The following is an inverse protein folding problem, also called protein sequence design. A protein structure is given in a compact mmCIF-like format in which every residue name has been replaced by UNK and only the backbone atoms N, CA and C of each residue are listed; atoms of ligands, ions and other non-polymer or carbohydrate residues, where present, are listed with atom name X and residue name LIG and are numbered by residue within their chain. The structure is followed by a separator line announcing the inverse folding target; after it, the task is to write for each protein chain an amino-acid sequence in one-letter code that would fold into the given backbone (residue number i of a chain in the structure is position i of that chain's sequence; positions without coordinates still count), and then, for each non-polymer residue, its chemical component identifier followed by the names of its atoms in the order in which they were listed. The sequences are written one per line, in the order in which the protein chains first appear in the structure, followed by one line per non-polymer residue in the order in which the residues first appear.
data_IF_192206034239
#
_entry.id   IF_192206034239
#
_cell.length_a   1.000
_cell.length_b   1.000
_cell.length_c   1.000
_cell.angle_alpha   90.00
_cell.angle_beta   90.00
_cell.angle_gamma   90.00
#
_symmetry.space_group_name_H-M   'P 1'
#
loop_
_entity.id
_entity.type
_entity.pdbx_description
1 polymer ?
#
# COMPACT_ATOMS: atom_id res chain seq x y z
N UNK A 1 15.21 -9.68 29.51
CA UNK A 1 15.18 -9.60 27.96
C UNK A 1 14.82 -10.65 26.94
N UNK A 2 13.74 -9.91 26.17
CA UNK A 2 12.78 -10.54 25.46
C UNK A 2 13.42 -11.17 24.37
N UNK A 3 13.84 -10.25 23.77
CA UNK A 3 14.43 -11.16 22.27
C UNK A 3 15.81 -11.78 22.55
N UNK A 4 16.14 -12.67 21.47
CA UNK A 4 17.24 -13.89 21.44
C UNK A 4 18.47 -12.99 20.84
N UNK A 5 17.97 -11.98 19.88
CA UNK A 5 19.07 -11.25 19.44
C UNK A 5 19.93 -10.70 20.16
N UNK A 6 19.42 -10.19 21.15
CA UNK A 6 20.09 -9.22 22.86
C UNK A 6 21.00 -10.38 23.19
N UNK A 7 20.82 -11.41 23.24
CA UNK A 7 21.48 -12.10 24.24
C UNK A 7 23.22 -12.71 24.20
N UNK A 8 23.37 -12.01 22.95
CA UNK A 8 25.27 -12.19 22.99
C UNK A 8 25.70 -10.77 22.96
N UNK A 9 25.12 -9.83 23.23
CA UNK A 9 25.48 -8.53 23.17
C UNK A 9 25.20 -8.33 24.58
N UNK A 10 24.16 -8.68 25.29
CA UNK A 10 24.03 -9.10 26.87
C UNK A 10 25.41 -9.76 27.79
N UNK A 11 25.44 -10.74 27.08
CA UNK A 11 26.71 -12.30 27.61
C UNK A 11 28.20 -11.00 27.40
N UNK A 12 28.24 -10.34 26.71
CA UNK A 12 29.44 -9.99 26.27
C UNK A 12 29.45 -8.79 26.98
N UNK A 13 28.90 -7.51 27.23
CA UNK A 13 28.50 -6.64 28.02
C UNK A 13 28.96 -7.27 29.60
N UNK A 14 28.08 -7.95 30.07
CA UNK A 14 28.59 -8.63 31.49
C UNK A 14 29.77 -9.24 31.90
N UNK A 15 30.64 -9.67 30.53
CA UNK A 15 32.01 -10.03 30.65
C UNK A 15 32.83 -8.68 30.85
N UNK A 16 32.61 -7.92 30.16
CA UNK A 16 33.60 -6.64 30.05
C UNK A 16 33.56 -5.25 31.00
N UNK A 17 32.68 -5.52 31.74
CA UNK A 17 32.42 -4.64 33.06
C UNK A 17 30.28 -4.48 33.72
N UNK A 18 29.46 -5.17 32.81
CA UNK A 18 27.97 -4.62 32.74
C UNK A 18 28.22 -3.93 31.88
N UNK A 19 26.05 -3.92 32.00
CA UNK A 19 25.62 -3.04 31.59
C UNK A 19 25.51 -1.64 31.80
N UNK A 20 25.51 -0.72 31.03
CA UNK A 20 25.28 0.90 30.80
C UNK A 20 24.21 1.09 31.29
N UNK A 21 23.59 1.94 31.94
CA UNK A 21 22.20 2.78 32.32
C UNK A 21 21.43 2.48 30.93
N UNK A 22 22.05 2.87 29.91
CA UNK A 22 21.21 3.35 28.54
C UNK A 22 20.59 1.82 27.87
N UNK A 23 21.74 0.69 27.90
CA UNK A 23 21.32 -0.81 27.57
C UNK A 23 20.36 -1.47 28.65
N UNK A 24 20.45 -0.74 29.47
CA UNK A 24 19.43 -1.37 30.74
C UNK A 24 18.24 -1.08 30.58
N UNK A 25 17.76 0.41 30.45
CA UNK A 25 16.58 1.10 29.84
C UNK A 25 16.16 0.57 28.46
N UNK A 26 17.24 0.02 27.42
CA UNK A 26 16.64 -0.06 26.43
C UNK A 26 16.19 -1.43 26.59
N UNK A 27 16.71 -2.54 27.13
CA UNK A 27 16.09 -3.72 27.53
C UNK A 27 14.67 -3.72 27.98
N UNK A 28 14.78 -2.80 29.12
CA UNK A 28 13.50 -2.81 29.83
C UNK A 28 12.45 -2.08 29.04
N UNK A 29 12.81 -0.90 27.75
CA UNK A 29 11.65 -0.95 27.01
C UNK A 29 11.58 -2.16 25.82
N UNK A 30 12.09 -2.68 25.38
CA UNK A 30 12.06 -3.93 24.81
C UNK A 30 10.82 -4.76 25.52
N UNK A 31 10.92 -5.11 27.02
CA UNK A 31 10.19 -5.50 27.37
C UNK A 31 8.90 -5.22 27.53
N UNK A 32 8.69 -4.04 27.89
CA UNK A 32 7.22 -3.35 28.14
C UNK A 32 6.67 -3.31 26.93
N UNK A 33 7.18 -3.04 25.62
CA UNK A 33 6.75 -3.10 24.25
C UNK A 33 5.90 -4.66 24.17
N UNK A 34 7.15 -5.84 23.96
CA UNK A 34 6.87 -7.01 23.51
C UNK A 34 5.40 -7.33 24.87
N UNK A 35 5.34 -7.02 26.11
CA UNK A 35 4.26 -7.45 27.25
C UNK A 35 2.81 -6.46 26.69
N UNK A 36 2.96 -5.28 26.40
CA UNK A 36 1.95 -4.89 25.83
C UNK A 36 1.45 -5.25 24.83
N UNK A 37 2.49 -5.26 24.05
CA UNK A 37 1.89 -6.61 22.33
C UNK A 37 1.05 -7.65 22.84
N UNK A 38 1.56 -8.29 23.70
CA UNK A 38 1.54 -9.98 24.49
C UNK A 38 -0.24 -9.44 24.89
N UNK A 39 -0.39 -8.46 25.74
CA UNK A 39 -1.60 -8.15 26.73
C UNK A 39 -2.76 -7.61 25.81
N UNK A 40 -2.26 -7.19 24.62
CA UNK A 40 -2.92 -6.45 24.23
C UNK A 40 -3.53 -7.61 23.15
N UNK A 41 -3.33 -8.70 22.93
CA UNK A 41 -3.65 -9.46 21.30
C UNK A 41 -4.55 -10.88 22.30
N UNK A 42 -4.34 -10.95 23.44
CA UNK A 42 -5.17 -11.18 24.57
C UNK A 42 -6.17 -10.63 24.76
N UNK A 43 -6.37 -9.48 25.02
CA UNK A 43 -7.60 -8.57 25.41
C UNK A 43 -8.06 -8.70 24.01
N UNK A 44 -7.28 -8.55 23.00
CA UNK A 44 -8.37 -8.42 21.97
C UNK A 44 -9.34 -10.04 21.26
N UNK A 45 -8.29 -11.31 21.85
CA UNK A 45 -8.68 -12.38 21.66
C UNK A 45 -9.90 -12.66 22.31
N UNK A 46 -9.74 -12.59 23.83
CA UNK A 46 -10.83 -12.59 24.54
C UNK A 46 -12.35 -11.68 24.90
N UNK A 47 -11.46 -10.58 24.33
CA UNK A 47 -12.85 -9.44 23.90
C UNK A 47 -13.80 -9.91 23.12
N UNK A 48 -13.68 -10.45 22.13
CA UNK A 48 -14.22 -11.27 21.28
C UNK A 48 -15.56 -12.29 21.11
N UNK A 49 -15.05 -13.23 22.46
CA UNK A 49 -15.85 -14.28 22.83
C UNK A 49 -16.81 -13.78 23.30
N UNK A 50 -17.84 -14.26 23.16
CA UNK A 50 -19.31 -14.43 23.85
C UNK A 50 -19.52 -14.99 25.45
N UNK A 51 -19.91 -13.79 26.12
CA UNK A 51 -20.38 -14.02 27.15
C UNK A 51 -21.52 -14.74 28.08
N UNK A 52 -22.71 -14.51 26.68
CA UNK A 52 -24.28 -15.04 26.86
C UNK A 52 -24.43 -16.02 27.35
N UNK A 53 -23.43 -17.25 26.76
CA UNK A 53 -23.35 -18.38 27.36
C UNK A 53 -22.63 -19.26 28.31
N UNK A 54 -22.79 -19.95 29.36
CA UNK A 54 -22.36 -20.59 29.99
C UNK A 54 -20.98 -21.26 29.91
N UNK A 55 -20.91 -21.68 28.40
CA UNK A 55 -19.76 -22.17 27.73
C UNK A 55 -18.76 -21.42 26.79
N UNK A 56 -17.81 -21.21 27.36
CA UNK A 56 -17.21 -20.23 26.06
C UNK A 56 -16.52 -20.94 25.55
N UNK A 57 -17.35 -20.16 23.51
CA UNK A 57 -16.93 -20.87 22.67
C UNK A 57 -16.13 -19.87 21.54
N UNK A 58 -15.24 -20.43 21.45
CA UNK A 58 -13.86 -20.10 20.12
C UNK A 58 -14.55 -19.62 18.97
N UNK A 59 -15.93 -20.82 18.57
CA UNK A 59 -16.39 -21.10 16.81
C UNK A 59 -17.09 -19.46 16.83
N UNK A 60 -17.82 -18.91 17.53
CA UNK A 60 -18.75 -17.67 17.49
C UNK A 60 -18.22 -16.45 17.79
N UNK A 61 -17.04 -16.18 17.72
CA UNK A 61 -16.30 -14.91 18.19
C UNK A 61 -17.16 -13.87 17.38
N UNK A 62 -16.84 -12.87 17.96
CA UNK A 62 -16.89 -11.21 17.23
C UNK A 62 -16.00 -10.73 16.52
N UNK A 63 -15.53 -10.15 15.44
CA UNK A 63 -14.84 -9.68 14.66
C UNK A 63 -14.34 -8.55 15.45
N UNK A 64 -15.31 -8.03 16.26
CA UNK A 64 -14.80 -6.57 16.93
C UNK A 64 -14.97 -6.71 18.49
N UNK A 65 -13.85 -6.71 19.16
CA UNK A 65 -13.74 -7.06 20.90
C UNK A 65 -14.41 -5.78 21.49
N UNK A 66 -14.87 -6.13 22.64
CA UNK A 66 -14.83 -5.19 23.41
C UNK A 66 -14.18 -3.73 23.35
N UNK A 67 -12.73 -4.40 23.57
CA UNK A 67 -11.43 -3.05 23.74
C UNK A 67 -10.54 -3.44 22.41
N UNK A 68 -10.50 -2.81 21.72
CA UNK A 68 -9.22 -2.62 20.55
C UNK A 68 -8.03 -2.14 20.63
N UNK A 69 -7.36 -3.28 20.96
CA UNK A 69 -5.59 -2.80 20.76
C UNK A 69 -4.58 -2.90 19.28
N UNK A 70 -3.99 -2.10 19.52
CA UNK A 70 -2.92 -2.12 18.05
C UNK A 70 -1.74 -1.69 18.69
N UNK A 71 -0.73 -2.70 17.95
CA UNK A 71 0.70 -2.15 18.42
C UNK A 71 1.53 -1.89 16.93
N UNK A 72 1.98 -0.65 16.94
CA UNK A 72 2.72 -0.22 15.63
C UNK A 72 4.16 -0.04 15.99
N UNK A 73 5.54 0.00 15.46
CA UNK A 73 6.34 0.02 15.79
C UNK A 73 6.85 1.00 14.77
N UNK A 74 8.00 2.35 15.17
CA UNK A 74 7.88 3.16 14.58
C UNK A 74 9.70 3.06 13.51
N UNK A 75 8.81 3.07 12.04
CA UNK A 75 9.86 3.17 11.23
C UNK A 75 10.85 3.90 10.46
N UNK A 76 9.98 5.51 10.86
CA UNK A 76 10.63 6.92 9.97
C UNK A 76 10.16 7.76 10.92
N UNK A 77 10.71 8.61 11.28
CA UNK A 77 10.46 10.33 11.81
C UNK A 77 10.29 10.93 10.58
N UNK A 78 9.32 11.89 10.10
CA UNK A 78 8.92 12.22 8.84
C UNK A 78 9.79 14.12 9.03
N UNK A 79 9.71 14.51 7.83
CA UNK A 79 9.90 16.06 8.34
C UNK A 79 8.87 16.92 8.58
N UNK A 80 7.78 16.41 8.09
CA UNK A 80 5.86 17.15 8.60
C UNK A 80 4.77 16.39 7.69
N UNK A 81 3.97 16.45 8.45
CA UNK A 81 2.75 15.41 8.32
C UNK A 81 2.02 16.15 6.57
N UNK A 82 1.30 16.06 6.33
CA UNK A 82 0.29 16.41 4.89
C UNK A 82 0.68 18.22 5.10
N UNK A 83 0.68 18.87 5.98
CA UNK A 83 1.38 20.61 6.16
C UNK A 83 2.66 20.99 6.82
N UNK A 84 3.40 21.50 6.44
CA UNK A 84 4.68 21.77 6.64
C UNK A 84 4.61 22.38 8.08
N UNK A 85 3.24 22.64 9.46
CA UNK A 85 3.34 22.84 10.62
C UNK A 85 3.29 21.58 11.10
N UNK A 86 2.74 20.07 10.24
CA UNK A 86 2.58 19.17 11.45
C UNK A 86 3.79 18.42 11.92
N UNK A 87 4.17 17.83 12.79
CA UNK A 87 4.99 16.35 12.96
C UNK A 87 4.30 15.07 12.33
N UNK A 88 4.97 14.50 12.05
CA UNK A 88 4.93 13.17 11.63
C UNK A 88 5.84 12.05 11.65
N UNK A 89 5.46 10.71 11.71
CA UNK A 89 6.17 9.97 11.91
C UNK A 89 5.61 9.35 11.02
N UNK A 90 6.41 7.50 10.55
CA UNK A 90 5.60 6.53 9.93
C UNK A 90 5.79 5.45 10.95
N UNK A 91 4.56 4.47 10.89
CA UNK A 91 4.59 3.72 11.61
C UNK A 91 4.10 2.60 10.87
N UNK A 92 4.85 1.23 11.50
CA UNK A 92 3.82 0.06 10.52
C UNK A 92 3.94 -1.10 11.24
N UNK A 93 3.20 -2.12 10.93
CA UNK A 93 2.88 -3.22 11.60
C UNK A 93 3.53 -4.21 10.55
N UNK A 94 3.40 -5.75 11.03
CA UNK A 94 3.94 -7.08 10.00
C UNK A 94 3.14 -7.21 9.42
N UNK A 95 3.08 -6.79 8.09
CA UNK A 95 2.19 -6.98 6.88
C UNK A 95 2.43 -8.52 6.60
N UNK A 96 1.59 -9.25 5.98
CA UNK A 96 0.96 -10.36 5.15
C UNK A 96 1.42 -10.06 3.88
N UNK A 97 1.63 -9.27 3.24
CA UNK A 97 1.78 -8.92 2.17
C UNK A 97 3.11 -8.34 1.54
N UNK A 98 3.16 -7.87 0.18
CA UNK A 98 4.09 -7.06 -0.37
C UNK A 98 3.15 -5.40 -0.11
N UNK A 99 3.55 -4.19 0.43
CA UNK A 99 2.93 -3.23 0.36
C UNK A 99 4.28 -2.05 0.69
N UNK A 100 3.53 -0.79 0.94
CA UNK A 100 4.75 0.38 1.27
C UNK A 100 5.81 0.09 2.20
N UNK A 101 4.99 -0.30 3.29
CA UNK A 101 5.87 -0.41 4.78
C UNK A 101 6.83 -1.64 4.84
N UNK A 102 6.90 -2.63 3.69
CA UNK A 102 7.85 -3.53 3.20
C UNK A 102 8.70 -3.23 2.04
N UNK A 103 8.35 -1.82 1.33
CA UNK A 103 9.11 -1.33 0.40
C UNK A 103 10.27 -1.25 0.55
N UNK A 104 11.08 -1.41 0.01
CA UNK A 104 12.39 -0.88 -0.25
C UNK A 104 13.08 0.19 -0.98
N UNK A 105 13.32 1.26 -0.48
CA UNK A 105 14.06 2.44 -1.58
C UNK A 105 15.07 1.98 -1.88
N UNK A 106 15.75 2.04 -3.09
CA UNK A 106 16.51 1.90 -4.15
C UNK A 106 17.30 2.99 -4.25
N UNK A 107 16.45 4.19 -4.28
CA UNK A 107 17.08 5.24 -4.80
C UNK A 107 16.17 6.98 -3.97
N UNK A 108 16.68 8.35 -3.60
CA UNK A 108 16.36 9.16 -3.56
C UNK A 108 16.00 9.84 -2.33
N UNK A 109 15.28 10.86 -1.86
CA UNK A 109 15.05 11.08 -0.47
C UNK A 109 14.43 10.48 -0.01
N UNK A 110 14.28 10.70 1.80
CA UNK A 110 13.11 9.78 2.62
C UNK A 110 11.70 10.24 2.04
N UNK A 111 10.80 9.45 1.96
CA UNK A 111 9.86 9.41 1.91
C UNK A 111 8.59 10.28 3.12
N UNK A 112 7.70 11.19 2.46
CA UNK A 112 6.99 12.21 3.05
C UNK A 112 5.94 11.17 3.39
N UNK A 113 5.34 12.61 4.18
CA UNK A 113 3.76 11.86 4.45
C UNK A 113 3.02 11.37 3.36
N UNK A 114 2.61 12.68 2.69
CA UNK A 114 2.04 12.26 1.20
C UNK A 114 2.81 11.41 0.03
N UNK A 115 4.00 10.97 0.21
CA UNK A 115 4.92 9.98 -0.13
C UNK A 115 3.97 8.96 -0.05
N UNK A 116 4.11 8.69 1.25
CA UNK A 116 3.50 7.10 2.04
C UNK A 116 2.06 7.21 1.47
N UNK A 117 1.46 8.10 1.32
CA UNK A 117 -0.19 7.70 1.16
C UNK A 117 -0.16 7.67 -0.11
N UNK A 118 0.02 8.46 -0.77
CA UNK A 118 -0.09 8.31 -2.49
C UNK A 118 0.60 7.02 -2.82
N UNK A 119 1.45 6.84 -2.15
CA UNK A 119 2.60 5.18 -2.70
C UNK A 119 1.39 4.13 -2.48
N UNK A 120 0.36 4.32 -1.20
CA UNK A 120 0.01 3.29 -0.57
C UNK A 120 -1.15 3.20 -1.56
N UNK A 121 -1.80 4.50 -2.16
CA UNK A 121 -2.80 4.55 -2.79
C UNK A 121 -2.72 3.58 -4.56
N UNK A 122 -2.08 4.04 -4.64
CA UNK A 122 -1.29 3.43 -6.38
C UNK A 122 -0.46 2.02 -6.16
N UNK A 123 -0.18 1.54 -5.71
CA UNK A 123 0.22 0.19 -5.08
C UNK A 123 -0.92 -0.82 -4.78
N UNK A 124 -1.93 -0.57 -3.76
CA UNK A 124 -3.54 -0.75 -3.82
C UNK A 124 -4.00 -1.29 -4.96
N UNK A 125 -4.19 -0.09 -5.69
CA UNK A 125 -4.48 0.04 -7.22
C UNK A 125 -3.97 -0.98 -8.39
N UNK A 126 -2.91 -0.66 -8.47
CA UNK A 126 -2.57 -1.57 -9.29
C UNK A 126 -2.51 -3.28 -9.27
N UNK A 127 -2.56 -3.55 -7.68
CA UNK A 127 -2.77 -4.67 -7.56
C UNK A 127 -3.78 -5.72 -7.62
N UNK A 128 -5.12 -4.81 -7.98
CA UNK A 128 -6.32 -5.23 -8.86
C UNK A 128 -5.95 -5.85 -10.14
N UNK A 129 -4.97 -5.41 -10.49
CA UNK A 129 -4.73 -5.96 -12.38
C UNK A 129 -3.75 -7.23 -12.41
N UNK A 130 -4.55 -8.14 -13.06
CA UNK A 130 -3.82 -9.46 -13.28
C UNK A 130 -2.80 -9.23 -14.43
N UNK A 131 -3.24 -8.53 -15.56
CA UNK A 131 -2.47 -8.37 -16.63
C UNK A 131 -1.22 -7.00 -16.57
N UNK A 132 -0.42 -6.46 -17.11
CA UNK A 132 0.58 -5.60 -16.97
C UNK A 132 0.04 -4.24 -16.73
N UNK A 133 0.28 -3.80 -15.65
CA UNK A 133 -0.44 -2.18 -15.78
C UNK A 133 0.03 -1.32 -14.57
N UNK A 134 -0.55 0.20 -15.21
CA UNK A 134 0.20 1.37 -15.41
C UNK A 134 -0.87 1.98 -14.26
N UNK A 135 -0.44 2.26 -12.71
CA UNK A 135 -1.20 3.25 -12.04
C UNK A 135 -0.68 4.42 -12.17
N UNK A 136 -0.90 5.27 -12.15
CA UNK A 136 -0.51 6.84 -11.71
C UNK A 136 -1.53 7.99 -10.50
N UNK A 137 -1.45 8.43 -9.49
CA UNK A 137 -1.86 8.93 -8.65
C UNK A 137 -1.15 10.13 -8.20
N UNK A 138 -1.89 11.04 -7.93
CA UNK A 138 -1.70 12.59 -7.21
C UNK A 138 -2.77 12.81 -6.48
N UNK A 139 -2.76 13.16 -5.28
CA UNK A 139 -3.43 13.52 -3.82
C UNK A 139 -4.22 12.05 -3.67
N UNK A 140 -3.92 10.91 -3.35
CA UNK A 140 -4.33 9.73 -2.95
C UNK A 140 -5.33 9.56 -3.93
N UNK A 141 -5.55 10.39 -5.44
CA UNK A 141 -6.45 9.53 -6.48
C UNK A 141 -6.04 8.86 -7.41
N UNK A 142 -6.49 8.15 -8.76
CA UNK A 142 -5.60 7.79 -9.37
C UNK A 142 -5.99 9.20 -10.71
N UNK A 143 -5.15 9.61 -11.66
CA UNK A 143 -5.30 10.23 -12.47
C UNK A 143 -5.15 9.40 -13.70
N UNK A 144 -4.38 8.75 -13.71
CA UNK A 144 -4.26 8.07 -15.12
C UNK A 144 -3.88 6.71 -14.40
N UNK A 145 -4.59 5.59 -15.27
CA UNK A 145 -4.24 3.88 -15.33
C UNK A 145 -4.74 3.39 -16.76
N UNK A 146 -3.83 2.43 -16.78
CA UNK A 146 -3.99 1.44 -18.42
C UNK A 146 -3.45 0.33 -17.83
N UNK A 147 -4.12 -0.76 -18.35
CA UNK A 147 -3.65 -2.08 -18.76
C UNK A 147 -3.53 -2.67 -20.00
N UNK A 148 -2.37 -3.14 -20.54
CA UNK A 148 -1.56 -3.87 -21.37
C UNK A 148 -1.43 -5.17 -21.57
N UNK A 149 -1.98 -5.94 -22.24
CA UNK A 149 -1.31 -7.39 -22.17
C UNK A 149 0.37 -7.53 -23.16
N UNK A 150 1.10 -8.39 -22.06
CA UNK A 150 2.71 -8.33 -22.14
C UNK A 150 2.91 -8.41 -24.29
N UNK A 151 2.40 -9.08 -24.80
CA UNK A 151 2.43 -8.98 -26.21
C UNK A 151 1.63 -7.93 -26.84
N UNK A 152 1.08 -6.65 -26.26
CA UNK A 152 0.57 -5.83 -26.64
C UNK A 152 1.55 -4.57 -26.30
N UNK A 153 2.63 -4.56 -25.86
CA UNK A 153 3.64 -3.44 -25.21
C UNK A 153 3.78 -3.54 -23.87
N UNK A 154 2.86 -4.52 -22.84
CA UNK A 154 3.56 -4.56 -21.53
C UNK A 154 3.17 -3.50 -20.87
N UNK A 155 3.91 -2.76 -19.50
CA UNK A 155 4.10 -1.92 -18.81
C UNK A 155 4.75 -0.55 -19.35
N UNK A 156 5.36 -0.64 -20.17
CA UNK A 156 5.93 0.51 -21.32
C UNK A 156 4.65 1.08 -21.64
N UNK A 157 3.79 0.19 -22.30
CA UNK A 157 2.53 0.86 -23.32
C UNK A 157 1.73 1.31 -22.47
N UNK A 158 1.48 0.64 -21.19
CA UNK A 158 0.54 1.13 -20.44
C UNK A 158 1.47 2.21 -19.52
N UNK A 159 2.19 2.66 -18.92
CA UNK A 159 2.38 3.77 -18.86
C UNK A 159 2.46 5.09 -19.66
N UNK A 160 2.39 4.73 -20.92
CA UNK A 160 1.80 5.68 -22.54
C UNK A 160 0.69 5.99 -22.32
N UNK A 161 -0.30 4.88 -22.18
CA UNK A 161 -1.48 5.47 -21.87
C UNK A 161 -2.24 5.83 -21.04
N UNK A 162 -2.08 5.47 -19.59
CA UNK A 162 -1.97 6.03 -18.42
C UNK A 162 -1.61 7.76 -18.32
N UNK A 163 -0.57 7.84 -18.60
CA UNK A 163 0.09 9.23 -18.88
C UNK A 163 -1.04 9.95 -19.95
N UNK A 164 -1.19 9.54 -20.95
CA UNK A 164 -2.13 10.54 -21.77
C UNK A 164 -3.80 10.61 -21.11
N UNK A 165 -4.21 9.96 -20.09
CA UNK A 165 -5.43 10.39 -19.58
C UNK A 165 -5.35 11.99 -18.92
N UNK A 166 -4.66 12.21 -18.39
CA UNK A 166 -3.85 13.37 -17.61
C UNK A 166 -2.59 13.98 -17.40
N UNK A 167 -1.83 14.28 -18.32
CA UNK A 167 -0.85 14.44 -18.44
C UNK A 167 -0.62 15.93 -17.34
N UNK A 168 -1.41 16.53 -17.04
CA UNK A 168 -1.08 18.01 -15.94
C UNK A 168 -1.01 17.26 -14.73
N UNK A 169 -1.87 16.54 -14.36
CA UNK A 169 -2.09 16.08 -12.98
C UNK A 169 -1.02 14.59 -12.75
N UNK A 170 -0.39 14.25 -13.67
CA UNK A 170 0.84 13.23 -13.83
C UNK A 170 1.96 14.12 -12.79
N UNK A 171 1.64 15.37 -13.14
CA UNK A 171 3.35 15.74 -12.78
C UNK A 171 3.22 16.09 -11.44
N UNK A 172 4.52 15.66 -11.29
CA UNK A 172 4.61 15.37 -9.82
C UNK A 172 3.96 14.01 -8.99
N UNK A 173 3.45 13.14 -10.05
CA UNK A 173 2.37 12.20 -9.20
C UNK A 173 3.39 10.98 -9.03
N UNK A 174 2.70 9.93 -8.50
CA UNK A 174 3.47 8.55 -8.07
C UNK A 174 3.03 7.62 -9.13
N UNK A 175 3.85 7.11 -9.40
CA UNK A 175 4.22 5.54 -10.32
C UNK A 175 3.93 4.37 -9.71
N UNK A 176 2.75 3.71 -10.34
CA UNK A 176 2.91 2.32 -9.63
C UNK A 176 2.30 1.32 -10.85
N UNK A 177 3.61 -0.23 -10.77
CA UNK A 177 3.27 -0.71 -11.73
C UNK A 177 3.43 -2.54 -10.93
N UNK A 178 2.59 -3.37 -11.69
CA UNK A 178 2.12 -4.68 -11.68
C UNK A 178 3.41 -5.73 -11.76
N UNK A 179 4.19 -5.36 -12.72
CA UNK A 179 5.70 -6.19 -13.45
C UNK A 179 7.08 -5.52 -12.57
N UNK A 180 8.19 -6.06 -12.90
CA UNK A 180 9.24 -5.33 -12.95
C UNK A 180 9.58 -4.28 -13.80
N UNK A 181 9.75 -2.94 -13.37
CA UNK A 181 10.04 -2.06 -13.89
C UNK A 181 11.43 -2.34 -14.64
N UNK A 182 11.22 -2.04 -16.28
CA UNK A 182 12.76 -2.45 -17.14
C UNK A 182 12.86 -1.18 -17.46
N UNK A 183 14.04 -0.62 -18.12
CA UNK A 183 14.88 0.31 -18.53
C UNK A 183 14.10 0.84 -19.73
N UNK A 184 13.34 0.81 -20.54
CA UNK A 184 13.01 1.57 -21.88
C UNK A 184 11.70 1.97 -21.36
N UNK A 185 11.18 1.75 -19.64
CA UNK A 185 9.90 2.11 -19.49
C UNK A 185 10.25 3.24 -18.12
N UNK A 186 11.35 3.41 -17.87
CA UNK A 186 11.77 4.37 -16.63
C UNK A 186 12.67 5.30 -17.41
N UNK A 187 12.92 4.93 -18.69
CA UNK A 187 13.41 5.98 -19.91
C UNK A 187 12.34 6.68 -20.18
N UNK A 188 11.29 6.11 -20.29
CA UNK A 188 9.99 7.42 -21.16
C UNK A 188 9.73 7.61 -19.74
N UNK A 189 9.67 7.54 -18.59
CA UNK A 189 9.29 8.02 -17.24
C UNK A 189 9.81 9.47 -17.18
N UNK A 190 11.36 8.92 -16.91
CA UNK A 190 12.49 10.58 -16.40
C UNK A 190 12.53 11.41 -17.48
N UNK A 191 12.43 10.72 -18.89
CA UNK A 191 11.98 11.67 -20.14
C UNK A 191 10.77 12.87 -20.23
N UNK A 192 9.78 12.55 -19.63
CA UNK A 192 8.25 13.12 -20.02
C UNK A 192 8.11 13.54 -18.72
N UNK A 193 7.95 13.52 -17.78
CA UNK A 193 7.15 14.26 -16.54
C UNK A 193 7.94 13.95 -15.47
N UNK A 194 8.08 15.35 -14.68
CA UNK A 194 8.58 15.30 -13.27
C UNK A 194 7.74 13.97 -12.55
N UNK A 195 8.49 12.95 -11.62
CA UNK A 195 7.83 12.05 -10.77
C UNK A 195 8.48 11.88 -9.35
N UNK A 196 7.29 11.76 -8.04
CA UNK A 196 8.11 11.77 -6.98
C UNK A 196 8.55 9.90 -6.77
N UNK A 197 7.49 9.37 -6.81
CA UNK A 197 7.95 8.27 -6.70
C UNK A 197 7.15 7.27 -7.71
N UNK A 198 8.41 5.95 -7.93
CA UNK A 198 7.81 4.81 -8.93
C UNK A 198 8.33 3.76 -7.59
N UNK A 199 6.88 2.87 -7.62
CA UNK A 199 7.09 1.49 -7.39
C UNK A 199 6.78 0.43 -7.82
N UNK A 200 7.47 -0.41 -7.80
CA UNK A 200 7.08 -1.78 -8.54
C UNK A 200 7.44 -3.23 -7.68
N UNK A 201 6.73 -4.49 -8.38
CA UNK A 201 7.55 -5.32 -7.34
C UNK A 201 8.88 -5.68 -7.33
N UNK A 202 9.69 -5.37 -8.58
CA UNK A 202 11.57 -5.46 -8.79
C UNK A 202 11.74 -4.40 -9.84
N UNK A 203 12.73 -4.28 -9.36
CA UNK A 203 13.27 -2.67 -10.60
C UNK A 203 14.74 -3.77 -11.37
N UNK A 204 14.51 -3.53 -12.39
CA UNK A 204 16.18 -3.80 -12.93
C UNK A 204 16.82 -3.19 -12.88
N UNK A 205 18.11 -3.80 -13.06
CA UNK A 205 19.64 -2.83 -13.10
C UNK A 205 19.83 -1.84 -14.42
N UNK A 206 19.10 -1.97 -15.04
CA UNK A 206 18.68 -0.75 -16.44
C UNK A 206 18.12 0.46 -15.96
N UNK A 207 16.82 0.14 -15.13
CA UNK A 207 16.02 0.68 -14.95
C UNK A 207 16.62 1.95 -13.15
N UNK A 208 17.09 1.28 -12.73
CA UNK A 208 17.87 2.11 -11.63
C UNK A 208 19.01 3.31 -12.19
N UNK A 209 19.55 2.32 -13.01
CA UNK A 209 20.73 2.95 -14.17
C UNK A 209 20.14 4.54 -14.71
N UNK A 210 18.82 4.30 -15.48
CA UNK A 210 18.16 5.27 -15.70
C UNK A 210 17.51 6.06 -14.61
N UNK A 211 17.07 6.07 -13.68
CA UNK A 211 16.57 6.63 -12.89
C UNK A 211 17.86 7.33 -11.90
N UNK A 212 18.63 6.94 -12.13
CA UNK A 212 19.92 7.75 -10.83
C UNK A 212 20.06 8.62 -11.74
N UNK A 213 19.61 9.31 -13.39
CA UNK A 213 19.79 10.54 -13.48
C UNK A 213 19.31 11.89 -13.24
N UNK A 214 17.67 10.77 -11.97
CA UNK A 214 17.15 11.95 -11.36
C UNK A 214 17.08 11.68 -10.05
N UNK A 215 17.90 11.96 -9.17
CA UNK A 215 18.51 11.47 -8.12
C UNK A 215 17.73 12.16 -7.03
N UNK A 216 16.34 12.87 -7.05
CA UNK A 216 15.22 12.76 -6.07
C UNK A 216 14.14 12.34 -5.95
N UNK A 217 14.40 11.28 -7.32
CA UNK A 217 13.02 10.36 -7.49
C UNK A 217 13.20 9.60 -6.71
N UNK A 218 12.10 8.97 -5.99
CA UNK A 218 12.41 8.10 -4.93
C UNK A 218 11.99 6.49 -5.53
N UNK A 219 12.69 5.97 -5.68
CA UNK A 219 12.64 4.23 -6.89
C UNK A 219 12.61 3.26 -5.48
N UNK A 220 11.35 2.52 -5.28
CA UNK A 220 11.13 1.67 -4.42
C UNK A 220 10.41 0.33 -4.85
N UNK A 221 10.94 -0.83 -4.67
CA UNK A 221 10.92 -1.98 -4.74
C UNK A 221 10.57 -2.88 -3.52
N UNK A 222 9.07 -3.39 -3.84
CA UNK A 222 8.24 -4.07 -2.86
C UNK A 222 7.67 -5.52 -2.69
N UNK A 223 8.63 -5.85 -3.68
CA UNK A 223 8.54 -7.60 -3.95
C UNK A 223 7.14 -7.90 -4.25
N UNK A 224 6.82 -9.39 -4.46
CA UNK A 224 5.60 -9.81 -5.10
C UNK A 224 4.70 -9.77 -4.20
N UNK A 225 3.31 -9.57 -4.58
CA UNK A 225 2.29 -10.25 -3.84
C UNK A 225 1.46 -11.15 -4.25
N UNK A 226 0.54 -12.24 -3.85
CA UNK A 226 -0.08 -13.33 -4.02
C UNK A 226 -1.44 -12.85 -4.86
N UNK A 227 -1.89 -13.49 -5.76
CA UNK A 227 -3.24 -13.14 -6.76
C UNK A 227 -4.68 -12.64 -6.12
N UNK A 228 -4.44 -13.49 -4.61
CA UNK A 228 -5.67 -13.44 -3.70
C UNK A 228 -5.38 -12.44 -2.55
N UNK A 229 -6.19 -11.29 -2.38
CA UNK A 229 -5.64 -10.70 -1.42
C UNK A 229 -5.77 -10.88 0.06
N UNK A 230 -5.10 -11.06 0.74
CA UNK A 230 -4.98 -11.26 2.04
C UNK A 230 -6.51 -10.37 2.89
N UNK A 231 -6.96 -11.12 3.65
CA UNK A 231 -8.40 -10.55 4.63
C UNK A 231 -7.78 -9.03 5.26
N UNK A 232 -7.99 -8.42 5.92
CA UNK A 232 -7.56 -7.22 6.94
C UNK A 232 -8.55 -6.77 7.22
N UNK A 233 -8.40 -5.45 8.25
CA UNK A 233 -8.61 -4.46 8.50
C UNK A 233 -8.93 -3.07 7.68
N UNK A 234 -9.54 -1.74 7.89
CA UNK A 234 -9.43 -0.77 6.85
C UNK A 234 -9.68 0.04 8.32
N UNK A 235 -8.98 1.65 8.25
CA UNK A 235 -9.33 2.21 9.72
C UNK A 235 -9.57 3.50 9.40
N UNK A 236 -10.49 4.66 10.04
CA UNK A 236 -10.49 5.81 9.68
C UNK A 236 -10.67 6.50 11.23
N UNK A 237 -9.24 7.09 11.48
CA UNK A 237 -9.84 8.08 12.90
C UNK A 237 -10.46 9.36 12.66
N UNK A 238 -11.73 8.89 13.35
CA UNK A 238 -12.06 10.09 14.02
C UNK A 238 -11.76 10.90 15.21
N UNK A 239 -12.64 12.20 15.39
CA UNK A 239 -12.37 13.00 16.63
C UNK A 239 -13.20 11.96 17.86
N UNK A 240 -12.29 11.51 18.80
CA UNK A 240 -13.14 10.88 19.93
C UNK A 240 -12.98 9.64 18.99
N UNK A 241 -12.56 8.93 18.07
CA UNK A 241 -13.09 7.49 18.12
C UNK A 241 -11.97 6.75 17.08
N UNK A 242 -12.44 5.40 16.59
CA UNK A 242 -11.78 4.78 15.96
C UNK A 242 -12.61 4.03 14.69
N UNK A 243 -13.14 4.41 13.41
CA UNK A 243 -14.32 3.51 12.72
C UNK A 243 -12.97 2.11 12.03
N UNK A 244 -13.88 1.00 12.76
CA UNK A 244 -13.08 -0.25 11.95
C UNK A 244 -13.94 -0.80 10.95
N UNK A 245 -13.61 -1.38 10.01
CA UNK A 245 -14.36 -2.26 9.14
C UNK A 245 -13.27 -3.40 8.67
N UNK A 246 -13.82 -4.34 7.70
CA UNK A 246 -13.26 -5.27 6.68
C UNK A 246 -12.52 -4.36 5.70
N UNK A 247 -11.29 -4.67 5.27
CA UNK A 247 -10.94 -4.39 4.07
C UNK A 247 -11.20 -5.06 2.95
N UNK A 248 -11.91 -4.09 1.67
CA UNK A 248 -12.86 -3.61 0.95
C UNK A 248 -11.65 -4.85 0.05
N UNK A 249 -11.61 -6.28 -0.77
CA UNK A 249 -11.10 -6.94 -1.04
C UNK A 249 -12.13 -7.85 -2.28
N UNK A 250 -13.27 -7.17 -2.30
CA UNK A 250 -14.31 -7.82 -2.88
C UNK A 250 -14.38 -7.52 -4.97
N UNK A 251 -14.35 -8.36 -5.74
CA UNK A 251 -13.93 -7.87 -6.61
C UNK A 251 -15.40 -8.44 -8.03
N UNK A 252 -15.69 -8.00 -8.85
CA UNK A 252 -16.65 -8.16 -9.80
C UNK A 252 -15.48 -8.80 -10.50
N UNK A 253 -16.51 -10.10 -11.02
CA UNK A 253 -16.45 -10.73 -13.01
C UNK A 253 -17.51 -10.69 -14.04
N UNK A 254 -17.19 -10.83 -15.17
CA UNK A 254 -18.32 -11.02 -16.09
C UNK A 254 -19.39 -11.61 -15.48
N UNK A 255 -19.90 -12.61 -14.51
CA UNK A 255 -20.54 -13.36 -14.33
C UNK A 255 -21.44 -12.67 -12.99
N UNK A 256 -21.07 -11.57 -12.72
CA UNK A 256 -22.06 -11.04 -11.91
C UNK A 256 -22.66 -9.86 -12.15
N UNK A 257 -22.25 -9.50 -13.18
CA UNK A 257 -23.04 -8.87 -14.12
C UNK A 257 -24.26 -8.46 -14.62
N UNK A 258 -25.83 -7.88 -14.38
CA UNK A 258 -26.63 -8.44 -14.95
C UNK A 258 -26.86 -6.95 -16.08
N UNK A 259 -27.72 -7.25 -17.68
CA UNK A 259 -27.58 -6.07 -17.98
C UNK A 259 -28.95 -5.63 -18.17
N UNK A 260 -29.30 -4.66 -17.83
CA UNK A 260 -30.25 -4.03 -17.37
C UNK A 260 -31.19 -2.90 -18.84
N UNK A 261 -30.14 -2.93 -19.65
CA UNK A 261 -30.01 -1.72 -20.66
C UNK A 261 -31.18 -2.35 -22.18
N UNK A 262 -31.42 -1.49 -22.66
CA UNK A 262 -32.48 -1.97 -24.12
C UNK A 262 -30.80 -2.73 -25.18
N UNK A 263 -29.86 -1.84 -24.96
CA UNK A 263 -28.57 -2.64 -25.90
C UNK A 263 -27.86 -3.42 -24.87
N UNK A 264 -27.75 -4.68 -25.28
CA UNK A 264 -26.60 -5.38 -24.88
C UNK A 264 -25.50 -4.83 -25.31
N UNK A 265 -24.43 -4.75 -23.91
CA UNK A 265 -22.88 -4.45 -23.90
C UNK A 265 -22.41 -5.00 -24.71
N UNK A 266 -21.07 -4.91 -25.84
CA UNK A 266 -19.99 -5.81 -26.63
C UNK A 266 -19.38 -6.24 -25.66
N UNK A 267 -18.55 -7.09 -26.41
CA UNK A 267 -17.40 -8.10 -25.01
C UNK A 267 -16.20 -6.62 -24.37
N UNK A 268 -15.98 -6.38 -25.57
CA UNK A 268 -14.93 -5.27 -25.32
C UNK A 268 -15.64 -4.37 -24.27
N UNK A 269 -16.79 -3.42 -24.57
CA UNK A 269 -17.40 -2.69 -23.56
C UNK A 269 -17.60 -3.12 -21.84
N UNK A 270 -17.96 -4.12 -22.34
CA UNK A 270 -17.54 -5.42 -20.53
C UNK A 270 -16.51 -5.43 -20.09
N UNK A 271 -15.65 -5.78 -20.64
CA UNK A 271 -13.78 -5.23 -20.55
C UNK A 271 -14.00 -4.11 -19.49
N UNK A 272 -14.20 -2.87 -20.48
CA UNK A 272 -13.79 -1.64 -19.84
C UNK A 272 -14.77 -1.34 -19.10
N UNK A 273 -15.98 -1.67 -18.85
CA UNK A 273 -16.83 -1.92 -17.46
C UNK A 273 -15.96 -2.73 -16.18
N UNK A 274 -15.97 -3.57 -16.34
CA UNK A 274 -14.92 -3.87 -15.42
C UNK A 274 -13.71 -3.27 -15.07
N UNK A 275 -12.77 -2.88 -15.83
CA UNK A 275 -11.76 -1.91 -15.62
C UNK A 275 -12.16 -0.87 -14.89
N UNK A 276 -13.37 0.04 -15.44
CA UNK A 276 -13.55 1.06 -15.31
C UNK A 276 -14.13 0.65 -13.25
N UNK A 277 -14.87 0.11 -13.10
CA UNK A 277 -15.47 -0.79 -11.83
C UNK A 277 -13.90 -0.57 -10.99
N UNK A 278 -12.66 -1.66 -11.48
CA UNK A 278 -12.31 -1.53 -10.30
C UNK A 278 -10.81 -0.32 -10.15
N UNK A 279 -10.98 0.61 -11.19
CA UNK A 279 -10.65 1.76 -10.75
C UNK A 279 -11.17 2.67 -9.71
N UNK A 280 -12.71 2.88 -10.17
CA UNK A 280 -13.76 3.55 -9.17
C UNK A 280 -13.49 3.42 -8.06
N UNK A 281 -13.57 1.71 -7.51
CA UNK A 281 -12.87 1.53 -6.46
C UNK A 281 -11.76 2.57 -5.29
N UNK A 282 -10.81 2.80 -5.95
CA UNK A 282 -9.86 3.80 -5.74
C UNK A 282 -9.54 4.85 -5.56
N UNK A 283 -10.74 5.67 -6.34
CA UNK A 283 -11.40 7.09 -6.42
C UNK A 283 -12.18 7.24 -5.26
N UNK A 284 -12.11 8.53 -4.82
CA UNK A 284 -12.94 8.87 -3.57
C UNK A 284 -14.66 9.57 -4.40
N UNK A 285 -15.17 8.85 -2.95
CA UNK A 285 -16.73 9.69 -3.37
C UNK A 285 -17.02 10.98 -4.03
N UNK A 286 -17.67 10.92 -5.10
CA UNK A 286 -18.63 10.31 -5.59
C UNK A 286 -17.84 9.31 -6.81
N UNK A 287 -16.80 9.59 -7.24
CA UNK A 287 -16.24 8.64 -7.96
C UNK A 287 -16.90 8.50 -9.58
N UNK A 288 -16.33 9.18 -10.39
CA UNK A 288 -16.99 8.98 -11.97
C UNK A 288 -15.40 8.68 -12.75
N UNK A 289 -15.71 7.43 -13.02
CA UNK A 289 -14.86 6.85 -14.29
C UNK A 289 -15.15 6.54 -15.36
N UNK A 290 -14.57 7.26 -16.68
CA UNK A 290 -14.69 7.07 -17.72
C UNK A 290 -13.44 6.31 -18.43
N UNK A 291 -13.95 5.35 -19.06
CA UNK A 291 -12.79 4.03 -19.59
C UNK A 291 -13.02 3.76 -20.76
N UNK A 292 -12.32 3.56 -22.02
CA UNK A 292 -12.08 2.88 -22.89
C UNK A 292 -10.68 1.95 -23.53
N UNK A 293 -10.59 0.91 -23.79
CA UNK A 293 -9.78 -0.44 -24.16
C UNK A 293 -8.86 -0.47 -23.19
N UNK A 294 -9.66 -0.34 -21.94
CA UNK A 294 -8.48 -1.00 -20.84
C UNK A 294 -7.45 0.29 -20.36
N UNK A 295 -7.73 1.48 -20.52
CA UNK A 295 -7.87 2.74 -20.55
C UNK A 295 -8.61 3.93 -19.78
N UNK A 296 -8.13 4.76 -18.52
CA UNK A 296 -8.95 5.95 -18.30
C UNK A 296 -9.02 6.72 -19.37
N UNK A 297 -9.84 7.30 -19.54
CA UNK A 297 -9.92 8.54 -20.29
C UNK A 297 -10.53 9.63 -19.60
N UNK A 298 -10.96 9.64 -18.32
CA UNK A 298 -11.35 10.74 -17.45
C UNK A 298 -11.68 9.81 -16.33
N UNK A 299 -11.48 10.85 -14.74
CA UNK A 299 -11.66 10.72 -13.86
C UNK A 299 -12.14 11.52 -12.89
N UNK A 300 -13.13 11.76 -11.97
CA UNK A 300 -13.60 12.64 -11.33
C UNK A 300 -13.85 11.85 -9.98
N UNK A 301 -13.30 12.62 -8.92
CA UNK A 301 -13.35 12.29 -7.67
C UNK A 301 -14.24 13.42 -6.70
#
# INVERSE_FOLDING_TARGET
VVNAEDYAAVVDNLKNGGLTYAQRFDLALKAFEHTAGYDGMIANYLGGIDQSTEQLSTENRSLFPRTYNMQFIKAQDMRYGENPHQQAAFYVEKPDEACVATAKQLQGKELSFNNVADTDAALECVKSFTKPACVIVKHANPCGVAVVPEDEGGIRKAYDLAYATDSESAFGGIIAFNRELDGDTAQAIVERQFVEVIIAPKVSQAAREVVASKANVRLLECGEWPAERSPGWDYKRVNGGLLIQSRDIGMITEADLKIVTQRAPTEQEIHDLIFAWKVAKFVKSNAIVYAKNRQTVGVGA
#
